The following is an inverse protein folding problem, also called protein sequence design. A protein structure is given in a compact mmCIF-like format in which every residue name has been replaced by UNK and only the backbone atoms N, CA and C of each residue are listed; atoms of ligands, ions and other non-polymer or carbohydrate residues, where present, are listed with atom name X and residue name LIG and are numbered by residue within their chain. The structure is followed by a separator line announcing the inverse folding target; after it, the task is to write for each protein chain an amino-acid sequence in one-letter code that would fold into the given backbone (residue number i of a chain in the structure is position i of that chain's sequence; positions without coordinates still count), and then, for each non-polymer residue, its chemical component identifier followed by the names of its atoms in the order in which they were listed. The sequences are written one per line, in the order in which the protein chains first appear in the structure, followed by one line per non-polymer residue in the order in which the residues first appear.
data_IF_451375424583
#
_entry.id   IF_451375424583
#
_cell.length_a   1.000
_cell.length_b   1.000
_cell.length_c   1.000
_cell.angle_alpha   90.00
_cell.angle_beta   90.00
_cell.angle_gamma   90.00
#
_symmetry.space_group_name_H-M   'P 1'
#
loop_
_entity.id
_entity.type
_entity.pdbx_description
1 polymer ?
#
# COMPACT_ATOMS: atom_id res chain seq x y z
N UNK A 1 -22.66 28.79 -23.42
CA UNK A 1 -21.91 29.41 -21.94
C UNK A 1 -21.51 28.51 -21.75
N UNK A 2 -21.91 27.62 -21.54
CA UNK A 2 -21.91 25.78 -20.76
C UNK A 2 -20.19 25.33 -21.03
N UNK A 3 -20.31 24.66 -22.19
CA UNK A 3 -18.69 24.76 -22.75
C UNK A 3 -17.54 25.75 -22.11
N UNK A 4 -17.58 27.04 -21.77
CA UNK A 4 -16.95 27.75 -21.73
C UNK A 4 -16.23 27.53 -19.98
N UNK A 5 -17.94 27.14 -19.70
CA UNK A 5 -17.63 26.93 -17.79
C UNK A 5 -17.01 25.44 -17.61
N UNK A 6 -17.47 24.49 -18.54
CA UNK A 6 -16.53 23.31 -18.37
C UNK A 6 -15.19 23.39 -18.76
N UNK A 7 -14.63 24.20 -19.36
CA UNK A 7 -13.02 24.22 -19.96
C UNK A 7 -12.91 24.70 -18.41
N UNK A 8 -13.38 25.67 -18.54
CA UNK A 8 -12.85 26.78 -17.38
C UNK A 8 -12.41 25.73 -15.80
N UNK A 9 -13.48 24.80 -15.67
CA UNK A 9 -13.69 24.13 -14.45
C UNK A 9 -12.61 22.89 -14.32
N UNK A 10 -12.24 22.56 -15.58
CA UNK A 10 -11.55 21.36 -16.21
C UNK A 10 -9.88 21.53 -16.25
N UNK A 11 -9.90 23.17 -16.50
CA UNK A 11 -8.19 24.09 -16.37
C UNK A 11 -8.24 23.98 -15.22
N UNK A 12 -8.91 24.92 -14.21
CA UNK A 12 -9.47 24.72 -12.68
C UNK A 12 -8.53 23.47 -12.14
N UNK A 13 -9.01 22.35 -12.45
CA UNK A 13 -8.97 21.25 -11.37
C UNK A 13 -7.36 20.74 -12.12
N UNK A 14 -7.43 20.79 -13.13
CA UNK A 14 -5.84 20.26 -13.91
C UNK A 14 -4.41 21.51 -12.60
N UNK A 15 -4.86 22.63 -12.49
CA UNK A 15 -4.12 23.11 -11.82
C UNK A 15 -3.85 22.89 -10.38
N UNK A 16 -5.21 22.58 -9.70
CA UNK A 16 -5.23 21.97 -8.75
C UNK A 16 -4.37 21.21 -8.24
N UNK A 17 -4.75 19.79 -9.16
CA UNK A 17 -4.13 18.74 -9.41
C UNK A 17 -2.22 18.78 -8.89
N UNK A 18 -1.94 19.77 -9.97
CA UNK A 18 -0.68 20.18 -10.12
C UNK A 18 -0.18 20.66 -8.98
N UNK A 19 -0.84 21.27 -8.27
CA UNK A 19 -0.29 22.37 -6.67
C UNK A 19 -0.25 21.40 -5.71
N UNK A 20 -1.21 20.41 -5.55
CA UNK A 20 -1.07 18.85 -4.53
C UNK A 20 -0.20 18.30 -5.12
N UNK A 21 0.35 17.81 -5.98
CA UNK A 21 1.48 16.83 -6.50
C UNK A 21 2.84 17.98 -5.93
N UNK A 22 2.91 19.38 -6.27
CA UNK A 22 4.42 20.15 -6.00
C UNK A 22 4.14 19.90 -4.05
N UNK A 23 2.98 20.34 -3.70
CA UNK A 23 3.04 19.74 -2.10
C UNK A 23 3.50 18.53 -1.43
N UNK A 24 2.67 17.59 -2.16
CA UNK A 24 3.10 16.04 -1.72
C UNK A 24 4.62 15.28 -2.25
N UNK A 25 5.33 16.61 -2.79
CA UNK A 25 6.77 16.27 -3.62
C UNK A 25 6.50 14.79 -4.82
N UNK A 26 5.37 14.77 -5.20
CA UNK A 26 5.72 13.79 -6.25
C UNK A 26 6.08 13.94 -7.40
N UNK A 27 6.73 13.65 -8.48
CA UNK A 27 7.84 14.38 -9.71
C UNK A 27 7.57 13.86 -11.08
N UNK A 28 6.37 12.64 -11.11
CA UNK A 28 6.34 11.74 -12.26
C UNK A 28 4.64 11.28 -12.35
N UNK A 29 4.39 11.88 -13.92
CA UNK A 29 3.62 10.98 -14.62
C UNK A 29 4.13 9.95 -15.25
N UNK A 30 4.62 8.99 -14.30
CA UNK A 30 5.92 7.72 -14.72
C UNK A 30 5.31 6.73 -14.52
N UNK A 31 3.55 6.25 -14.84
CA UNK A 31 3.70 4.84 -14.96
C UNK A 31 3.82 4.53 -16.72
N UNK A 32 4.56 3.59 -17.18
CA UNK A 32 4.43 2.65 -18.04
C UNK A 32 2.98 2.01 -17.38
N UNK A 33 1.82 2.55 -18.53
CA UNK A 33 0.69 2.36 -17.78
C UNK A 33 0.52 1.13 -17.63
N UNK A 34 0.41 -0.23 -16.44
CA UNK A 34 0.45 -1.45 -16.20
C UNK A 34 -1.42 -1.98 -16.81
N UNK A 35 -1.89 -1.17 -17.43
CA UNK A 35 -2.94 -0.52 -17.47
C UNK A 35 -2.62 -1.87 -19.02
N UNK A 36 -1.61 -1.30 -20.12
CA UNK A 36 -1.38 -2.04 -21.37
C UNK A 36 -1.26 -3.62 -21.20
N UNK A 37 -0.07 -4.23 -20.17
CA UNK A 37 -0.15 -5.47 -20.03
C UNK A 37 -1.49 -6.22 -19.70
N UNK A 38 -2.25 -5.23 -18.70
CA UNK A 38 -3.75 -6.01 -17.78
C UNK A 38 -4.85 -5.70 -18.93
N UNK A 39 -4.72 -5.15 -20.19
CA UNK A 39 -5.57 -4.86 -21.15
C UNK A 39 -5.42 -5.94 -22.01
N UNK A 40 -4.26 -6.27 -22.48
CA UNK A 40 -3.79 -7.10 -23.65
C UNK A 40 -3.95 -8.39 -22.54
N UNK A 41 -4.36 -8.95 -21.50
CA UNK A 41 -4.52 -9.92 -21.01
C UNK A 41 -6.03 -10.10 -20.96
N UNK A 42 -7.13 -9.21 -20.78
CA UNK A 42 -8.62 -9.07 -20.94
C UNK A 42 -8.79 -9.07 -22.22
N UNK A 43 -7.94 -8.28 -23.67
CA UNK A 43 -8.51 -7.95 -24.62
C UNK A 43 -8.59 -9.39 -25.62
N UNK A 44 -7.63 -10.55 -25.07
CA UNK A 44 -7.61 -11.70 -26.21
C UNK A 44 -8.34 -12.52 -26.09
N UNK A 45 -9.77 -12.47 -25.19
CA UNK A 45 -11.18 -13.13 -24.89
C UNK A 45 -12.05 -13.23 -26.25
N UNK A 46 -11.16 -13.34 -27.23
CA UNK A 46 -11.92 -13.63 -28.38
C UNK A 46 -11.64 -14.64 -29.24
N UNK A 47 -11.43 -15.96 -28.68
CA UNK A 47 -10.94 -16.99 -28.87
C UNK A 47 -11.44 -18.11 -27.43
N UNK A 48 -12.68 -18.21 -27.84
CA UNK A 48 -13.53 -19.25 -27.30
C UNK A 48 -12.94 -20.13 -25.40
N UNK A 49 -13.40 -19.21 -24.33
CA UNK A 49 -13.29 -20.64 -23.22
C UNK A 49 -14.56 -21.53 -23.41
N UNK A 50 -13.80 -22.92 -23.60
CA UNK A 50 -14.80 -24.25 -23.11
C UNK A 50 -15.63 -24.45 -21.69
N UNK A 51 -14.48 -23.82 -21.48
CA UNK A 51 -15.66 -23.63 -19.68
C UNK A 51 -15.06 -21.85 -18.54
N UNK A 52 -15.85 -21.25 -18.42
CA UNK A 52 -16.05 -20.21 -17.91
C UNK A 52 -16.12 -20.61 -16.58
N UNK A 53 -14.43 -20.43 -16.23
CA UNK A 53 -14.24 -20.43 -14.51
C UNK A 53 -15.00 -19.46 -14.03
N UNK A 54 -16.27 -20.08 -12.99
CA UNK A 54 -16.86 -19.12 -12.14
C UNK A 54 -16.19 -19.00 -10.78
N UNK A 55 -15.66 -18.13 -10.61
CA UNK A 55 -15.35 -17.15 -9.59
C UNK A 55 -16.18 -17.98 -8.30
N UNK A 56 -15.33 -18.91 -7.10
CA UNK A 56 -15.95 -19.12 -6.20
C UNK A 56 -17.12 -17.86 -5.09
N UNK A 57 -16.51 -17.14 -4.78
CA UNK A 57 -16.45 -15.83 -4.37
C UNK A 57 -17.27 -14.40 -5.03
N UNK A 58 -17.48 -14.55 -6.55
CA UNK A 58 -17.84 -13.85 -7.32
C UNK A 58 -19.55 -14.82 -7.61
N UNK A 59 -19.54 -15.79 -8.02
CA UNK A 59 -20.71 -17.20 -8.44
C UNK A 59 -20.89 -16.49 -10.03
N UNK A 60 -21.86 -16.48 -10.58
CA UNK A 60 -22.42 -16.44 -11.37
C UNK A 60 -22.98 -14.47 -12.11
N UNK A 61 -21.97 -13.63 -11.41
CA UNK A 61 -22.26 -12.67 -11.68
C UNK A 61 -21.58 -12.33 -13.20
N UNK A 62 -22.70 -11.00 -13.39
CA UNK A 62 -22.26 -10.49 -15.20
C UNK A 62 -20.93 -10.19 -15.35
N UNK A 63 -20.48 -10.96 -16.54
CA UNK A 63 -18.77 -10.56 -16.48
C UNK A 63 -18.59 -9.03 -17.46
N UNK A 64 -20.01 -8.84 -17.71
CA UNK A 64 -20.18 -7.02 -18.16
C UNK A 64 -20.25 -5.47 -17.17
N UNK A 65 -20.60 -6.44 -15.78
CA UNK A 65 -21.46 -5.25 -14.83
C UNK A 65 -20.03 -4.59 -14.39
N UNK A 66 -19.70 -3.43 -14.71
CA UNK A 66 -18.46 -2.42 -14.66
C UNK A 66 -18.66 -1.66 -13.35
N UNK A 67 -17.92 -1.83 -12.07
CA UNK A 67 -17.17 -1.13 -10.93
C UNK A 67 -16.34 -0.20 -11.31
N UNK A 68 -16.23 0.82 -10.64
CA UNK A 68 -15.65 1.67 -10.07
C UNK A 68 -14.33 2.00 -9.42
N UNK A 69 -12.87 1.45 -9.31
CA UNK A 69 -12.25 1.21 -8.55
C UNK A 69 -10.88 2.36 -8.62
N UNK A 70 -10.52 2.60 -7.60
CA UNK A 70 -9.30 3.43 -7.29
C UNK A 70 -8.04 2.32 -7.15
N UNK A 71 -6.82 2.66 -8.02
CA UNK A 71 -6.09 1.72 -7.59
C UNK A 71 -4.84 2.51 -6.91
N UNK A 72 -4.83 1.28 -5.43
CA UNK A 72 -3.62 1.71 -4.78
C UNK A 72 -2.32 2.13 -5.09
N UNK A 73 -2.42 3.62 -4.16
CA UNK A 73 -1.31 4.39 -4.30
C UNK A 73 -1.12 5.27 -5.39
N UNK A 74 -2.29 5.71 -6.00
CA UNK A 74 -3.01 6.44 -7.36
C UNK A 74 -4.04 7.31 -7.07
N UNK A 75 -3.73 8.24 -7.74
CA UNK A 75 -4.86 9.55 -7.90
C UNK A 75 -5.89 9.15 -8.93
N UNK A 76 -5.95 7.66 -9.45
CA UNK A 76 -6.70 7.08 -10.48
C UNK A 76 -7.56 5.95 -10.05
N UNK A 77 -9.01 6.64 -10.87
CA UNK A 77 -10.42 6.17 -10.95
C UNK A 77 -10.30 5.27 -12.40
N UNK A 78 -10.85 4.30 -12.28
CA UNK A 78 -10.75 3.57 -13.43
C UNK A 78 -12.28 2.76 -13.09
N UNK A 79 -13.05 2.41 -14.22
CA UNK A 79 -14.26 1.83 -14.86
C UNK A 79 -13.73 0.37 -14.84
N UNK A 80 -13.77 -0.83 -14.02
CA UNK A 80 -13.05 -2.06 -14.40
C UNK A 80 -14.87 -3.29 -14.02
N UNK A 81 -14.10 -4.64 -14.82
CA UNK A 81 -15.04 -5.26 -15.08
C UNK A 81 -14.87 -6.10 -13.69
N UNK A 82 -16.61 -6.15 -12.67
CA UNK A 82 -16.81 -6.60 -11.26
C UNK A 82 -15.70 -7.40 -10.70
N UNK A 83 -14.98 -8.70 -11.24
CA UNK A 83 -14.77 -10.00 -11.42
C UNK A 83 -13.18 -9.47 -11.17
N UNK A 84 -12.88 -8.30 -12.20
CA UNK A 84 -10.94 -8.06 -11.84
C UNK A 84 -11.32 -6.94 -10.43
N UNK A 85 -11.91 -6.34 -10.46
CA UNK A 85 -11.93 -5.33 -9.00
C UNK A 85 -11.77 -5.99 -7.86
N UNK A 86 -12.46 -7.36 -7.90
CA UNK A 86 -12.61 -8.39 -6.55
C UNK A 86 -11.38 -9.31 -6.84
N UNK A 87 -10.82 -9.96 -7.77
CA UNK A 87 -9.15 -10.46 -7.60
C UNK A 87 -8.42 -9.90 -7.24
N UNK A 88 -8.39 -8.51 -7.65
CA UNK A 88 -7.26 -7.09 -7.22
C UNK A 88 -7.24 -7.19 -5.86
N UNK A 89 -8.69 -6.55 -5.31
CA UNK A 89 -8.90 -6.53 -4.01
C UNK A 89 -8.60 -7.63 -3.02
N UNK A 90 -8.78 -9.02 -3.74
CA UNK A 90 -8.50 -10.48 -2.37
C UNK A 90 -7.21 -10.60 -3.08
N UNK A 91 -6.28 -10.37 -4.18
CA UNK A 91 -4.94 -10.42 -3.52
C UNK A 91 -3.93 -9.47 -2.51
N UNK A 92 -5.16 -7.98 -2.47
CA UNK A 92 -4.15 -6.90 -1.76
C UNK A 92 -4.70 -7.46 -0.32
N UNK A 93 -5.38 -8.18 -0.09
CA UNK A 93 -5.79 -8.61 1.23
C UNK A 93 -5.04 -9.59 1.92
N UNK A 94 -4.47 -10.71 0.68
CA UNK A 94 -3.73 -11.36 1.54
C UNK A 94 -2.21 -11.22 1.38
N UNK A 95 -1.50 -10.00 0.83
CA UNK A 95 -0.93 -9.67 1.14
C UNK A 95 -0.48 -8.55 2.20
N UNK A 96 -1.41 -7.71 2.14
CA UNK A 96 -1.55 -7.24 3.96
C UNK A 96 -1.67 -7.53 5.28
N UNK A 97 -2.41 -9.45 4.76
CA UNK A 97 -2.68 -10.16 5.97
C UNK A 97 -1.03 -10.87 6.00
N UNK A 98 -0.18 -11.20 5.21
CA UNK A 98 0.80 -11.52 5.63
C UNK A 98 2.05 -10.63 6.31
N UNK A 99 1.68 -9.21 5.88
CA UNK A 99 2.66 -7.94 6.12
C UNK A 99 2.31 -7.96 7.57
N UNK A 100 0.72 -8.07 7.82
CA UNK A 100 0.74 -7.39 8.99
C UNK A 100 1.14 -9.10 10.24
N UNK A 101 1.17 -10.06 9.70
CA UNK A 101 1.83 -11.06 10.70
C UNK A 101 3.28 -10.92 10.75
N UNK A 102 3.88 -10.64 10.02
CA UNK A 102 5.36 -10.24 9.75
C UNK A 102 5.48 -9.15 10.70
N UNK A 103 4.85 -7.40 10.56
CA UNK A 103 5.16 -6.71 11.26
C UNK A 103 4.54 -6.79 13.26
N UNK A 104 3.70 -7.95 13.18
CA UNK A 104 3.29 -8.63 14.72
C UNK A 104 4.99 -9.25 15.30
N UNK A 105 5.10 -10.05 14.12
CA UNK A 105 6.34 -10.92 14.67
C UNK A 105 7.84 -9.96 15.02
N UNK A 106 7.86 -9.06 14.15
CA UNK A 106 8.90 -7.77 15.00
C UNK A 106 8.67 -7.26 16.05
N UNK A 107 7.55 -6.83 16.29
CA UNK A 107 7.17 -6.37 17.47
C UNK A 107 7.37 -7.27 18.81
N UNK A 108 6.45 -8.22 18.58
CA UNK A 108 7.33 -9.46 19.17
C UNK A 108 8.72 -9.54 20.04
N UNK A 109 9.75 -9.37 18.81
CA UNK A 109 10.80 -9.78 18.97
C UNK A 109 11.42 -8.86 19.58
N UNK A 110 11.00 -7.15 19.10
CA UNK A 110 11.41 -6.19 20.15
C UNK A 110 11.05 -5.47 21.16
N UNK A 111 10.14 -6.13 21.58
CA UNK A 111 9.34 -6.26 22.83
C UNK A 111 10.49 -7.36 24.00
N UNK A 112 10.37 -8.09 23.41
CA UNK A 112 11.76 -9.28 24.09
C UNK A 112 12.42 -8.91 24.87
N UNK A 113 13.08 -8.16 23.65
CA UNK A 113 14.73 -7.72 23.68
C UNK A 113 14.31 -6.04 24.59
N UNK A 114 13.51 -5.55 24.99
CA UNK A 114 13.09 -4.36 25.84
C UNK A 114 12.70 -5.30 26.95
N UNK A 115 12.15 -6.19 27.49
CA UNK A 115 11.64 -6.81 28.70
C UNK A 115 13.15 -7.07 28.95
N UNK A 116 13.71 -8.33 28.19
CA UNK A 116 15.39 -8.28 28.75
C UNK A 116 15.98 -7.30 29.06
N UNK A 117 16.15 -6.18 29.10
CA UNK A 117 17.17 -5.24 29.13
C UNK A 117 16.38 -4.07 30.45
N UNK A 118 15.63 -4.31 30.15
CA UNK A 118 14.34 -3.72 31.30
C UNK A 118 15.07 -4.36 32.61
N UNK A 119 14.75 -6.02 32.51
CA UNK A 119 15.01 -6.94 33.73
C UNK A 119 16.21 -6.88 33.99
N UNK A 120 17.25 -6.31 33.02
CA UNK A 120 18.51 -6.58 33.87
C UNK A 120 18.76 -5.02 34.41
N UNK A 121 18.04 -4.24 34.09
CA UNK A 121 18.12 -2.56 34.36
C UNK A 121 17.58 -2.39 36.06
N UNK A 122 16.66 -3.68 36.12
CA UNK A 122 15.68 -3.79 37.48
C UNK A 122 16.51 -4.30 38.61
N UNK A 123 17.89 -5.44 37.84
CA UNK A 123 18.53 -6.28 39.06
C UNK A 123 20.01 -5.48 39.36
N UNK A 124 20.64 -4.27 38.46
CA UNK A 124 21.65 -3.86 38.48
C UNK A 124 21.56 -2.80 39.55
N UNK A 125 21.68 -2.40 40.29
CA UNK A 125 21.64 -1.08 41.24
C UNK A 125 22.12 0.14 40.40
N UNK A 126 21.63 1.15 40.34
CA UNK A 126 22.13 2.55 40.11
C UNK A 126 23.59 2.69 40.43
N UNK A 127 23.64 2.50 41.69
CA UNK A 127 25.33 2.99 42.11
C UNK A 127 26.03 2.32 41.61
N UNK A 128 26.09 0.75 41.47
CA UNK A 128 27.03 0.16 40.45
C UNK A 128 27.17 0.66 39.12
N UNK A 129 26.43 1.00 38.89
CA UNK A 129 26.25 1.53 37.27
C UNK A 129 26.63 3.06 37.06
N UNK A 130 27.07 3.72 38.23
CA UNK A 130 27.63 4.71 38.08
C UNK A 130 29.33 4.77 39.04
N UNK A 131 29.46 3.47 39.56
CA UNK A 131 31.02 3.43 39.91
C UNK A 131 31.53 3.08 39.17
N UNK A 132 31.30 2.13 38.00
CA UNK A 132 31.84 1.40 36.61
C UNK A 132 31.74 2.53 36.17
N UNK A 133 31.32 3.86 35.61
CA UNK A 133 31.20 4.73 34.91
C UNK A 133 32.55 5.55 35.48
N UNK A 134 32.19 5.75 36.27
CA UNK A 134 33.49 6.96 36.97
C UNK A 134 35.29 6.05 37.10
N UNK A 135 34.92 4.70 37.31
CA UNK A 135 35.98 3.80 37.07
C UNK A 135 36.96 3.96 35.57
N UNK A 136 36.10 4.02 34.11
CA UNK A 136 36.34 3.89 33.40
C UNK A 136 36.77 5.16 32.77
N UNK A 137 35.97 6.36 33.34
CA UNK A 137 36.59 8.04 33.06
C UNK A 137 37.74 7.96 33.73
N UNK A 138 38.63 7.70 34.61
CA UNK A 138 40.04 7.51 35.26
C UNK A 138 40.90 6.67 34.57
N UNK A 139 40.56 5.77 34.19
CA UNK A 139 41.42 5.10 33.15
C UNK A 139 41.98 5.69 32.00
N UNK A 140 41.43 6.72 31.39
CA UNK A 140 41.96 6.98 30.54
C UNK A 140 42.66 8.38 30.36
N UNK A 141 43.59 8.95 31.36
CA UNK A 141 44.27 9.73 31.70
C UNK A 141 45.77 8.76 31.94
#
# INVERSE_FOLDING_TARGET
MQLVETDKLRNGNREALTALRKRARTTKTSVPSPFESVMKEIGVSGSRPLVKEVCTTCGSHDSTERTWMMFPGTDVFARIPFHAAHSIIETDQEHLDFETKKLHSYVKDKTLLISEKGALADKISPAVLKSLVTLTGNNRK
#
